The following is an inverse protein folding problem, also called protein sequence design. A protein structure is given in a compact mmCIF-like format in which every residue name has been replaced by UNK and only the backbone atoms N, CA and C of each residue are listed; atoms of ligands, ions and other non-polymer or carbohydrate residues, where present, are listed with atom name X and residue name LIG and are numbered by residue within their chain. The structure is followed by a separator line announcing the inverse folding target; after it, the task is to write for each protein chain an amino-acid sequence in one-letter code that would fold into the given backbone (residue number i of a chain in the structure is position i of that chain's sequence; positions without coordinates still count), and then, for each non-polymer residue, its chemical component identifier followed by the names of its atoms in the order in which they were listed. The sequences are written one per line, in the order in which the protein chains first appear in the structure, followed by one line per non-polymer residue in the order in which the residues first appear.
data_IF_514137677153
#
_entry.id   IF_514137677153
#
_cell.length_a   1.000
_cell.length_b   1.000
_cell.length_c   1.000
_cell.angle_alpha   90.00
_cell.angle_beta   90.00
_cell.angle_gamma   90.00
#
_symmetry.space_group_name_H-M   'P 1'
#
loop_
_entity.id
_entity.type
_entity.pdbx_description
1 polymer ?
#
# COMPACT_ATOMS: atom_id res chain seq x y z
N UNK A 1 -2.56 -8.25 24.79
CA UNK A 1 -2.97 -7.58 23.22
C UNK A 1 -1.72 -6.16 23.26
N UNK A 2 -1.44 -5.64 22.27
CA UNK A 2 -0.03 -4.88 21.98
C UNK A 2 -0.59 -4.07 21.57
N UNK A 3 -1.19 -2.57 22.14
CA UNK A 3 -2.05 -1.89 21.35
C UNK A 3 -1.37 -0.83 20.85
N UNK A 4 -0.34 -0.69 20.03
CA UNK A 4 0.47 -0.25 19.41
C UNK A 4 0.64 -0.37 18.41
N UNK A 5 0.31 0.19 16.97
CA UNK A 5 0.92 0.39 15.57
C UNK A 5 2.09 0.92 15.38
N UNK A 6 2.65 0.68 14.63
CA UNK A 6 3.96 1.08 13.62
C UNK A 6 3.20 2.21 13.17
N UNK A 7 4.11 3.77 13.62
CA UNK A 7 3.36 5.05 12.91
C UNK A 7 3.98 5.44 11.38
N UNK A 8 5.50 3.92 10.63
CA UNK A 8 5.65 4.01 9.44
C UNK A 8 4.50 3.29 8.55
N UNK A 9 4.21 2.17 8.72
CA UNK A 9 3.18 0.95 7.81
C UNK A 9 1.91 0.77 8.77
N UNK A 10 1.60 1.05 9.93
CA UNK A 10 0.32 0.81 10.63
C UNK A 10 0.30 -0.32 11.41
N UNK A 11 1.13 -1.61 10.89
CA UNK A 11 1.09 -2.94 11.56
C UNK A 11 1.63 -2.79 13.05
N UNK A 12 0.83 -3.60 13.96
CA UNK A 12 1.06 -3.97 14.91
C UNK A 12 2.78 -4.34 15.70
N UNK A 13 2.57 -3.37 17.11
CA UNK A 13 4.12 -3.00 17.30
C UNK A 13 4.29 -5.05 18.42
N UNK A 14 5.79 -5.40 18.25
CA UNK A 14 5.87 -6.49 19.05
C UNK A 14 7.14 -6.87 19.74
N UNK A 15 7.02 -7.25 21.03
CA UNK A 15 8.31 -7.10 21.87
C UNK A 15 9.11 -8.32 21.31
N UNK A 16 10.00 -7.96 21.39
CA UNK A 16 10.99 -9.08 20.54
C UNK A 16 12.83 -9.10 21.50
N UNK A 17 12.94 -9.68 22.14
CA UNK A 17 14.01 -9.33 23.56
C UNK A 17 14.06 -8.54 24.19
N UNK A 18 12.48 -7.79 24.15
CA UNK A 18 12.76 -6.95 25.92
C UNK A 18 12.33 -5.13 24.81
N UNK A 19 12.36 -5.48 23.61
CA UNK A 19 12.42 -4.33 23.06
C UNK A 19 11.24 -4.18 21.86
N UNK A 20 10.19 -3.07 22.00
CA UNK A 20 9.45 -2.77 20.83
C UNK A 20 9.26 -2.41 19.98
N UNK A 21 9.28 -3.55 18.34
CA UNK A 21 9.81 -3.40 17.19
C UNK A 21 8.30 -3.54 16.45
N UNK A 22 8.55 -3.09 15.47
CA UNK A 22 7.50 -3.96 13.93
C UNK A 22 8.57 -4.12 13.00
N UNK A 23 8.18 -5.63 12.93
CA UNK A 23 9.13 -6.74 12.45
C UNK A 23 8.76 -6.75 11.09
N UNK A 24 8.02 -6.05 10.44
CA UNK A 24 7.38 -5.64 9.08
C UNK A 24 8.65 -4.92 8.40
N UNK A 25 8.95 -3.49 9.04
CA UNK A 25 9.64 -2.64 9.08
C UNK A 25 11.00 -2.82 8.92
N UNK A 26 11.37 -4.01 9.95
CA UNK A 26 12.64 -4.35 10.39
C UNK A 26 13.74 -5.74 9.22
N UNK A 27 12.53 -5.87 8.80
CA UNK A 27 12.94 -7.23 7.60
C UNK A 27 13.04 -6.58 6.10
N UNK A 28 12.52 -5.11 6.02
CA UNK A 28 12.17 -4.36 4.88
C UNK A 28 13.51 -3.48 4.91
N UNK A 29 14.10 -3.34 5.69
CA UNK A 29 15.71 -2.74 6.14
C UNK A 29 16.38 -3.78 6.33
N UNK A 30 16.59 -5.16 6.99
CA UNK A 30 17.70 -6.19 6.60
C UNK A 30 17.44 -6.66 5.15
N UNK A 31 16.20 -6.54 4.48
CA UNK A 31 16.37 -7.34 3.11
C UNK A 31 17.22 -6.22 2.26
N UNK A 32 17.30 -4.80 2.36
CA UNK A 32 18.05 -3.86 1.56
C UNK A 32 19.45 -3.89 2.42
N UNK A 33 20.02 -4.39 3.40
CA UNK A 33 21.26 -4.14 3.96
C UNK A 33 21.91 -6.26 3.66
N UNK A 34 21.72 -6.64 2.56
CA UNK A 34 22.37 -8.04 2.29
C UNK A 34 23.73 -7.71 1.97
N UNK A 35 25.08 -7.97 2.62
CA UNK A 35 26.36 -7.23 2.42
C UNK A 35 26.95 -7.92 1.02
N UNK A 36 27.25 -6.80 0.08
CA UNK A 36 27.97 -6.74 -1.21
C UNK A 36 29.39 -6.26 -0.11
N UNK A 37 30.43 -7.34 0.03
CA UNK A 37 31.49 -7.56 0.89
C UNK A 37 32.69 -6.01 -0.22
N UNK A 38 32.83 -5.03 0.29
CA UNK A 38 33.59 -3.74 -0.21
C UNK A 38 34.22 -2.82 0.87
N UNK A 39 35.30 -2.48 1.06
CA UNK A 39 36.16 -1.57 1.89
C UNK A 39 35.95 -0.36 2.07
N UNK A 40 35.66 0.04 3.20
CA UNK A 40 36.06 1.88 2.86
C UNK A 40 36.30 2.79 2.54
N UNK A 41 35.75 3.63 2.19
CA UNK A 41 36.62 5.12 1.84
C UNK A 41 35.37 6.39 2.58
N UNK A 42 35.84 7.06 2.94
CA UNK A 42 34.99 8.26 3.11
C UNK A 42 34.60 9.44 2.14
N UNK A 43 33.68 10.04 1.84
CA UNK A 43 33.47 11.06 0.93
C UNK A 43 32.12 11.38 0.20
N UNK A 44 31.58 12.67 1.28
CA UNK A 44 30.10 13.42 0.68
C UNK A 44 29.20 12.93 -0.31
N UNK A 45 28.29 13.86 -0.03
CA UNK A 45 27.14 14.04 -0.61
C UNK A 45 25.74 13.45 -0.59
N UNK A 46 24.95 13.19 -0.41
CA UNK A 46 23.88 12.66 -0.07
C UNK A 46 23.00 13.22 -1.61
N UNK A 47 22.46 11.93 -2.51
CA UNK A 47 21.78 11.72 -2.83
C UNK A 47 20.49 11.69 -2.39
N UNK A 48 19.59 12.97 -2.26
CA UNK A 48 17.96 12.63 -1.93
C UNK A 48 17.70 11.73 -3.00
N UNK A 49 16.62 10.74 -2.10
CA UNK A 49 15.96 9.89 -3.13
C UNK A 49 14.85 10.78 -3.17
N UNK A 50 14.59 11.25 -4.63
CA UNK A 50 13.54 12.01 -5.55
C UNK A 50 12.72 11.19 -4.88
N UNK A 51 11.47 12.00 -4.54
CA UNK A 51 9.50 10.82 -4.00
C UNK A 51 9.50 10.68 -6.03
N UNK A 52 9.78 9.46 -6.30
CA UNK A 52 9.77 8.86 -7.44
C UNK A 52 8.56 7.77 -6.87
N UNK A 53 7.70 8.11 -6.50
CA UNK A 53 6.11 7.02 -6.34
C UNK A 53 5.05 7.26 -6.96
N UNK A 54 5.64 7.19 -8.57
CA UNK A 54 4.65 6.83 -9.27
C UNK A 54 5.03 5.62 -10.39
N UNK A 55 4.93 4.40 -9.47
CA UNK A 55 4.77 3.28 -9.93
C UNK A 55 3.35 3.05 -10.58
N UNK A 56 3.71 4.03 -11.87
CA UNK A 56 2.59 4.25 -12.80
C UNK A 56 2.25 2.64 -13.13
N UNK A 57 2.03 1.40 -12.45
CA UNK A 57 1.72 -0.41 -12.56
C UNK A 57 1.03 -0.38 -14.05
N UNK A 58 1.57 -0.63 -14.98
CA UNK A 58 0.74 -0.95 -16.50
C UNK A 58 -0.50 -1.57 -16.19
N UNK A 59 -1.58 -1.94 -16.24
CA UNK A 59 -2.72 -2.39 -15.56
C UNK A 59 -3.64 -1.50 -14.73
N UNK A 60 -3.51 -0.71 -14.19
CA UNK A 60 -4.00 0.13 -12.82
C UNK A 60 -5.09 0.47 -13.26
N UNK A 61 -5.12 1.10 -14.76
CA UNK A 61 -7.08 1.22 -14.78
C UNK A 61 -7.82 -0.17 -15.60
N UNK A 62 -7.26 -0.76 -15.95
CA UNK A 62 -8.06 -2.11 -16.58
C UNK A 62 -8.31 -2.49 -14.86
N UNK A 63 -7.63 -3.01 -14.08
CA UNK A 63 -7.81 -3.68 -13.00
C UNK A 63 -9.04 -2.84 -11.86
N UNK A 64 -9.00 -1.55 -12.41
CA UNK A 64 -9.51 -0.92 -11.25
C UNK A 64 -10.92 -0.84 -12.27
N UNK A 65 -10.94 -1.14 -13.41
CA UNK A 65 -12.48 -1.05 -14.18
C UNK A 65 -13.15 -2.83 -14.19
N UNK A 66 -11.94 -3.68 -14.08
CA UNK A 66 -12.93 -5.25 -13.22
C UNK A 66 -13.14 -5.17 -12.11
N UNK A 67 -12.58 -4.25 -10.78
CA UNK A 67 -13.13 -4.10 -9.58
C UNK A 67 -14.18 -3.59 -9.71
N UNK A 68 -14.28 -2.63 -10.37
CA UNK A 68 -15.85 -1.71 -10.31
C UNK A 68 -16.74 -2.63 -10.94
N UNK A 69 -16.69 -3.51 -12.37
CA UNK A 69 -17.54 -4.65 -12.68
C UNK A 69 -17.87 -5.45 -11.89
N UNK A 70 -17.02 -6.32 -10.52
CA UNK A 70 -17.00 -6.75 -9.63
C UNK A 70 -17.53 -6.58 -8.57
N UNK A 71 -17.99 -5.17 -8.14
CA UNK A 71 -18.34 -4.61 -7.26
C UNK A 71 -19.98 -4.41 -7.43
N UNK A 72 -20.01 -4.03 -9.07
CA UNK A 72 -21.95 -4.27 -9.60
C UNK A 72 -22.18 -5.07 -9.58
N UNK A 73 -21.77 -6.34 -10.05
CA UNK A 73 -21.97 -7.88 -10.02
C UNK A 73 -22.57 -7.70 -8.06
N UNK A 74 -21.64 -7.86 -7.30
CA UNK A 74 -21.64 -8.15 -6.05
C UNK A 74 -23.03 -7.52 -5.43
N UNK A 75 -23.46 -5.68 -5.93
CA UNK A 75 -24.78 -5.40 -5.51
C UNK A 75 -25.94 -5.89 -5.27
N UNK A 76 -26.01 -6.34 -6.71
CA UNK A 76 -27.07 -7.28 -7.31
C UNK A 76 -27.43 -8.63 -6.64
N UNK A 77 -27.01 -9.36 -5.92
CA UNK A 77 -26.92 -10.60 -5.03
C UNK A 77 -26.57 -10.04 -3.29
N UNK A 78 -26.62 -8.72 -3.13
CA UNK A 78 -26.31 -8.41 -1.45
C UNK A 78 -27.65 -8.10 -1.26
N UNK A 79 -28.10 -8.62 0.16
CA UNK A 79 -28.97 -8.71 0.67
C UNK A 79 -28.97 -7.63 1.40
N UNK A 80 -27.79 -7.55 2.47
CA UNK A 80 -28.13 -5.84 3.38
C UNK A 80 -27.75 -4.67 3.15
N UNK A 81 -28.66 -3.66 3.50
CA UNK A 81 -28.89 -2.76 2.21
C UNK A 81 -27.67 -1.93 3.45
N UNK A 82 -27.42 -2.02 4.13
CA UNK A 82 -26.17 -1.10 4.80
C UNK A 82 -24.75 -1.67 3.78
N UNK A 83 -24.40 -2.88 3.57
CA UNK A 83 -23.86 -3.53 2.74
C UNK A 83 -23.69 -2.80 0.81
N UNK A 84 -24.94 -2.89 0.68
CA UNK A 84 -25.19 -2.23 -0.85
C UNK A 84 -25.00 -0.47 -0.74
N UNK A 85 -25.55 0.26 0.06
CA UNK A 85 -24.90 1.14 0.50
C UNK A 85 -23.48 1.85 0.76
N UNK A 86 -22.35 1.28 1.26
CA UNK A 86 -20.98 0.92 1.25
C UNK A 86 -20.67 0.74 -0.37
N UNK A 87 -21.35 -0.27 -0.93
CA UNK A 87 -20.41 -0.47 -1.97
C UNK A 87 -20.80 -0.04 -3.77
N UNK A 88 -22.15 1.09 -3.42
CA UNK A 88 -23.10 1.38 -4.43
C UNK A 88 -21.67 3.01 -3.94
N UNK A 89 -21.14 3.47 -3.14
CA UNK A 89 -19.70 4.55 -2.33
C UNK A 89 -18.86 3.75 -3.06
N UNK A 90 -18.38 2.80 -3.20
CA UNK A 90 -16.96 2.41 -3.44
C UNK A 90 -17.12 2.36 -5.25
N UNK A 91 -18.25 1.67 -6.08
CA UNK A 91 -18.31 2.11 -7.09
C UNK A 91 -18.42 3.29 -7.73
N UNK A 92 -18.71 4.51 -6.87
CA UNK A 92 -18.73 5.78 -7.22
C UNK A 92 -17.40 6.58 -7.19
N UNK A 93 -16.83 5.73 -6.28
CA UNK A 93 -15.20 6.49 -6.36
C UNK A 93 -14.37 5.58 -7.11
N UNK A 94 -14.51 4.10 -7.37
CA UNK A 94 -13.77 4.07 -8.86
C UNK A 94 -13.88 4.26 -9.68
N UNK A 95 -15.52 4.88 -10.19
CA UNK A 95 -15.51 5.26 -11.70
C UNK A 95 -14.76 6.80 -11.79
N UNK A 96 -14.73 7.49 -10.48
CA UNK A 96 -14.16 9.10 -10.18
C UNK A 96 -12.62 8.69 -10.78
N UNK A 97 -11.75 7.39 -9.67
CA UNK A 97 -10.30 7.28 -10.09
C UNK A 97 -10.26 6.55 -11.29
N UNK A 98 -11.27 6.06 -11.81
CA UNK A 98 -10.69 5.20 -13.49
C UNK A 98 -10.81 6.95 -14.53
N UNK A 99 -11.86 7.66 -14.26
CA UNK A 99 -11.79 9.14 -14.99
C UNK A 99 -10.48 9.79 -14.68
N UNK A 100 -9.32 10.07 -13.18
CA UNK A 100 -8.40 10.16 -13.24
C UNK A 100 -7.24 9.79 -14.19
N UNK A 101 -7.49 8.20 -14.43
CA UNK A 101 -6.47 7.68 -15.09
C UNK A 101 -6.51 7.31 -16.62
N UNK A 102 -7.90 7.79 -17.33
CA UNK A 102 -7.81 7.69 -18.10
C UNK A 102 -7.65 9.05 -18.93
N UNK A 103 -6.79 9.82 -20.02
CA UNK A 103 -6.91 10.48 -20.99
C UNK A 103 -8.23 10.85 -21.40
N UNK A 104 -8.90 12.41 -21.47
CA UNK A 104 -9.73 12.76 -22.38
C UNK A 104 -9.48 12.81 -23.77
#
# INVERSE_FOLDING_TARGET
MLSASCPACGCPLFEVKGETLCVVCAEEKAGKDAPQEVVPAAGAALPTPAVSSTIASPGLAEALEETVIALCARIRDEKDPRCVAVLMEAVVTGIEGLGALRPR
#
